data_IF_763977269170
#
_entry.id   IF_763977269170
#
_cell.length_a   1.000
_cell.length_b   1.000
_cell.length_c   1.000
_cell.angle_alpha   90.00
_cell.angle_beta   90.00
_cell.angle_gamma   90.00
#
_symmetry.space_group_name_H-M   'P 1'
#
loop_
_entity.id
_entity.type
_entity.pdbx_description
1 polymer ?
#
# COMPACT_ATOMS: atom_id res chain seq x y z
N UNK A 1 -0.84 24.42 3.77
CA UNK A 1 -0.15 24.60 4.68
C UNK A 1 1.22 24.06 3.53
N UNK A 2 1.92 24.48 3.70
CA UNK A 2 3.81 24.40 2.75
C UNK A 2 4.65 24.15 4.14
N UNK A 3 5.09 23.06 3.89
CA UNK A 3 6.68 22.87 4.96
C UNK A 3 8.08 22.58 4.11
N UNK A 4 8.61 23.22 4.60
CA UNK A 4 9.87 24.13 4.23
C UNK A 4 10.86 22.67 4.47
N UNK A 5 11.46 21.96 3.11
CA UNK A 5 12.53 21.06 3.75
C UNK A 5 13.78 21.66 4.23
N UNK A 6 14.67 21.47 5.26
CA UNK A 6 15.61 22.46 5.68
C UNK A 6 16.81 21.16 4.95
N UNK A 7 17.97 21.80 4.32
CA UNK A 7 19.18 20.64 3.76
C UNK A 7 19.88 20.57 4.67
N UNK A 8 20.11 19.27 4.66
CA UNK A 8 21.11 18.59 6.06
C UNK A 8 22.38 19.40 5.65
N UNK A 9 23.32 20.01 6.33
CA UNK A 9 24.60 20.63 6.34
C UNK A 9 25.43 19.50 7.14
N UNK A 10 24.91 18.99 8.26
CA UNK A 10 26.27 18.24 9.01
C UNK A 10 25.25 16.56 9.47
N UNK A 11 25.33 15.47 8.20
CA UNK A 11 24.70 14.24 8.50
C UNK A 11 25.13 13.70 9.05
N UNK A 12 24.70 12.76 9.77
CA UNK A 12 24.90 11.88 10.68
C UNK A 12 24.01 10.56 10.91
N UNK A 13 24.17 9.50 11.16
CA UNK A 13 23.83 8.07 11.20
C UNK A 13 22.53 8.22 11.60
N UNK A 14 21.84 7.82 11.05
CA UNK A 14 20.10 7.79 11.04
C UNK A 14 19.84 6.22 12.00
N UNK A 15 19.25 6.05 13.30
CA UNK A 15 18.42 5.24 13.35
C UNK A 15 17.12 5.74 13.71
N UNK A 16 16.44 5.11 13.03
CA UNK A 16 14.78 5.27 13.38
C UNK A 16 13.73 4.12 13.05
N UNK A 17 12.29 4.51 13.71
CA UNK A 17 11.28 3.50 13.61
C UNK A 17 10.38 3.84 12.51
N UNK A 18 9.71 3.39 11.67
CA UNK A 18 8.15 3.39 11.04
C UNK A 18 6.89 2.86 11.64
N UNK A 19 6.00 3.60 11.00
CA UNK A 19 4.51 3.13 11.55
C UNK A 19 4.45 1.42 11.01
N UNK A 20 3.29 0.80 11.66
CA UNK A 20 2.80 -0.73 11.30
C UNK A 20 2.34 -0.52 9.94
N UNK A 21 2.49 -1.78 8.84
CA UNK A 21 2.55 -1.33 7.92
C UNK A 21 0.58 -1.63 7.39
N UNK A 22 0.23 -0.21 6.70
CA UNK A 22 -0.83 -0.06 6.32
C UNK A 22 -1.25 -1.28 5.51
N UNK A 23 -0.87 -1.77 4.61
CA UNK A 23 -1.20 -3.25 3.93
C UNK A 23 -1.32 -4.48 4.96
N UNK A 24 -0.30 -4.45 5.75
CA UNK A 24 -0.74 -5.77 6.59
C UNK A 24 -2.11 -5.26 7.90
N UNK A 25 -1.89 -4.17 8.27
CA UNK A 25 -3.02 -3.58 9.09
C UNK A 25 -4.25 -3.52 8.75
N UNK A 26 -4.42 -3.22 7.45
CA UNK A 26 -5.99 -3.41 6.51
C UNK A 26 -6.01 -4.98 6.41
N UNK A 27 -6.18 -5.73 5.78
CA UNK A 27 -5.87 -6.84 5.90
C UNK A 27 -5.59 -7.83 7.29
N UNK A 28 -5.18 -7.93 8.02
CA UNK A 28 -5.28 -8.27 9.41
C UNK A 28 -6.77 -8.06 9.92
N UNK A 29 -7.32 -6.86 9.83
CA UNK A 29 -8.57 -6.41 10.15
C UNK A 29 -9.87 -6.85 9.72
N UNK A 30 -9.57 -7.19 8.17
CA UNK A 30 -10.62 -8.06 7.64
C UNK A 30 -10.38 -9.28 8.12
N UNK A 31 -9.46 -10.39 8.10
CA UNK A 31 -9.06 -11.71 8.56
C UNK A 31 -9.62 -11.81 9.88
N UNK A 32 -9.62 -10.88 10.96
CA UNK A 32 -9.61 -11.02 12.19
C UNK A 32 -10.93 -10.98 12.63
N UNK A 33 -11.59 -9.91 11.61
CA UNK A 33 -13.04 -10.07 11.40
C UNK A 33 -13.96 -11.45 10.97
N UNK A 34 -13.22 -11.44 9.94
CA UNK A 34 -14.05 -13.03 9.60
C UNK A 34 -13.12 -14.30 10.34
N UNK A 35 -12.24 -13.97 11.00
CA UNK A 35 -11.96 -15.34 11.87
C UNK A 35 -13.06 -15.79 12.76
N UNK A 36 -13.17 -16.91 13.56
CA UNK A 36 -14.26 -17.53 14.69
C UNK A 36 -12.92 -16.91 16.21
N UNK A 37 -14.02 -16.44 16.64
CA UNK A 37 -12.97 -15.69 18.13
C UNK A 37 -12.92 -14.50 18.02
N UNK A 38 -11.70 -14.35 19.23
CA UNK A 38 -10.82 -12.94 19.41
C UNK A 38 -9.92 -12.97 19.12
N UNK A 39 -9.50 -11.87 18.29
CA UNK A 39 -7.86 -11.46 17.78
C UNK A 39 -7.32 -10.20 18.18
N UNK A 40 -5.94 -10.16 18.36
CA UNK A 40 -5.21 -8.86 19.21
C UNK A 40 -4.49 -8.79 18.37
N UNK A 41 -4.72 -7.40 17.67
CA UNK A 41 -3.57 -7.08 16.03
C UNK A 41 -2.82 -6.05 17.07
N UNK A 42 -1.37 -6.35 17.26
CA UNK A 42 -0.20 -4.85 17.61
C UNK A 42 0.58 -4.44 16.45
N UNK A 43 0.97 -3.34 16.89
CA UNK A 43 1.58 -2.66 16.40
C UNK A 43 0.77 -2.21 15.08
N UNK A 44 -0.75 -2.29 14.52
CA UNK A 44 -1.42 -1.54 13.77
C UNK A 44 -0.85 -0.37 13.58
N UNK A 45 -1.12 0.43 12.06
CA UNK A 45 -1.68 1.85 11.85
C UNK A 45 -2.64 2.03 11.91
N UNK A 46 -2.70 3.88 12.93
CA UNK A 46 -3.64 4.60 12.88
C UNK A 46 -3.36 5.52 11.90
N UNK A 47 -4.41 5.43 10.63
CA UNK A 47 -4.29 6.33 9.80
C UNK A 47 -5.30 6.68 9.33
N UNK A 48 -6.10 7.55 8.52
CA UNK A 48 -6.95 7.99 7.77
C UNK A 48 -7.56 6.82 7.44
N UNK A 49 -6.72 5.95 6.17
CA UNK A 49 -7.22 4.68 5.71
C UNK A 49 -7.62 3.53 6.87
N UNK A 50 -7.09 3.19 7.86
CA UNK A 50 -7.25 2.51 8.79
C UNK A 50 -8.56 2.79 10.38
N UNK A 51 -8.47 4.12 10.28
CA UNK A 51 -10.16 4.34 10.46
C UNK A 51 -11.06 4.27 9.88
N UNK A 52 -10.79 4.72 8.54
CA UNK A 52 -12.67 4.18 8.31
C UNK A 52 -12.43 2.37 8.32
N UNK A 53 -11.36 1.81 7.95
CA UNK A 53 -11.55 0.52 8.24
C UNK A 53 -12.49 -0.30 9.68
N UNK A 54 -11.86 0.10 10.44
CA UNK A 54 -12.04 0.73 11.58
C UNK A 54 -13.83 0.88 11.99
N UNK A 55 -14.00 1.68 11.33
CA UNK A 55 -15.37 2.38 11.66
C UNK A 55 -16.19 1.35 10.73
N UNK A 56 -15.79 0.71 9.84
CA UNK A 56 -17.39 -0.07 9.12
C UNK A 56 -17.19 -1.25 9.89
N UNK A 57 -15.93 -1.53 10.37
CA UNK A 57 -16.31 -3.27 11.49
C UNK A 57 -17.34 -2.91 12.50
N UNK A 58 -16.92 -1.80 13.50
CA UNK A 58 -18.12 -1.09 14.31
C UNK A 58 -19.46 -0.73 13.31
N UNK A 59 -19.37 -0.50 12.45
CA UNK A 59 -20.94 -0.14 11.59
C UNK A 59 -21.44 -1.66 11.26
N UNK A 60 -21.07 -2.21 10.78
CA UNK A 60 -21.38 -3.71 10.84
C UNK A 60 -21.45 -4.41 12.02
N UNK A 61 -21.38 -4.28 13.12
CA UNK A 61 -21.62 -4.83 14.25
C UNK A 61 -20.57 -5.91 14.96
N UNK A 62 -19.07 -6.03 14.08
CA UNK A 62 -18.30 -6.63 14.67
C UNK A 62 -17.77 -5.50 16.51
N UNK A 63 -17.49 -6.45 17.53
CA UNK A 63 -17.03 -5.98 18.50
C UNK A 63 -15.36 -5.76 18.66
N UNK A 64 -15.02 -4.22 18.44
CA UNK A 64 -13.97 -3.71 18.27
C UNK A 64 -13.08 -2.93 19.21
N UNK A 65 -12.30 -3.16 19.97
CA UNK A 65 -11.73 -2.44 21.39
C UNK A 65 -10.27 -1.42 20.25
N UNK A 66 -10.08 -0.50 20.58
CA UNK A 66 -8.78 -0.08 20.10
C UNK A 66 -8.21 0.49 21.08
N UNK A 67 -6.83 0.56 20.99
CA UNK A 67 -5.84 1.32 22.15
C UNK A 67 -4.46 1.66 21.58
N UNK A 68 -5.01 3.23 20.86
CA UNK A 68 -3.86 3.68 20.16
C UNK A 68 -2.36 4.26 20.94
N UNK A 69 -2.72 3.97 21.48
CA UNK A 69 -1.39 4.13 23.14
C UNK A 69 -0.51 3.06 23.02
N UNK A 70 -1.10 1.96 22.38
CA UNK A 70 -0.46 0.78 22.57
C UNK A 70 -0.25 0.06 20.81
N UNK A 71 -0.85 0.62 20.25
CA UNK A 71 -1.39 0.40 19.01
C UNK A 71 -1.88 -1.08 18.91
N UNK A 72 -2.81 -1.18 19.49
CA UNK A 72 -3.21 -2.60 19.54
C UNK A 72 -4.93 -2.22 19.17
N UNK A 73 -5.56 -3.46 18.21
CA UNK A 73 -6.38 -3.45 17.98
C UNK A 73 -7.25 -5.02 18.06
N UNK A 74 -8.08 -5.11 19.27
CA UNK A 74 -8.67 -6.48 19.51
C UNK A 74 -10.12 -6.50 18.82
N UNK A 75 -10.09 -7.37 18.02
CA UNK A 75 -11.59 -7.54 17.18
C UNK A 75 -12.22 -9.30 17.51
N UNK A 76 -13.54 -9.37 17.75
CA UNK A 76 -14.14 -10.24 18.10
C UNK A 76 -14.84 -10.86 16.77
N UNK A 77 -14.03 -11.93 15.68
CA UNK A 77 -14.64 -12.52 14.45
C UNK A 77 -15.76 -13.70 14.71
N UNK A 78 -16.58 -13.27 13.59
CA UNK A 78 -17.80 -14.68 13.97
C UNK A 78 -17.70 -15.74 12.69
N UNK A 79 -16.79 -16.04 12.25
CA UNK A 79 -16.36 -17.03 11.54
C UNK A 79 -16.94 -16.93 9.82
N UNK A 80 -17.01 -15.79 9.51
CA UNK A 80 -17.30 -15.41 7.78
C UNK A 80 -18.57 -14.97 7.84
N UNK A 81 -19.14 -14.50 9.11
CA UNK A 81 -20.65 -13.78 9.25
C UNK A 81 -20.70 -12.77 9.63
N UNK A 82 -21.57 -11.61 9.08
CA UNK A 82 -21.33 -10.13 9.16
C UNK A 82 -22.71 -10.28 10.66
N UNK A 83 -22.08 -9.60 11.23
CA UNK A 83 -23.54 -9.43 12.67
C UNK A 83 -24.61 -8.71 12.04
N UNK A 84 -24.52 -7.27 11.11
CA UNK A 84 -25.22 -6.86 10.81
C UNK A 84 -26.08 -7.00 9.56
N UNK A 85 -27.31 -7.20 8.69
CA UNK A 85 -27.57 -7.08 7.50
C UNK A 85 -28.03 -5.63 6.72
N UNK A 86 -27.78 -4.60 7.41
CA UNK A 86 -27.75 -3.30 7.18
C UNK A 86 -26.57 -2.35 7.52
N UNK A 87 -26.46 -1.78 6.85
CA UNK A 87 -25.20 -0.95 6.84
C UNK A 87 -25.22 0.21 6.43
N UNK A 88 -24.52 1.43 6.76
CA UNK A 88 -23.83 2.48 5.82
C UNK A 88 -22.73 2.87 6.14
N UNK A 89 -21.49 2.54 5.22
CA UNK A 89 -20.26 2.09 5.25
C UNK A 89 -19.34 3.44 4.15
N UNK A 90 -18.99 4.52 5.38
CA UNK A 90 -17.94 5.43 4.67
C UNK A 90 -16.29 4.88 4.38
N UNK A 91 -15.47 4.69 3.26
CA UNK A 91 -14.51 3.93 2.90
C UNK A 91 -13.72 5.29 2.75
N UNK A 92 -14.05 6.48 2.57
CA UNK A 92 -12.98 7.74 2.44
C UNK A 92 -12.00 7.60 1.26
N UNK A 93 -11.54 8.09 1.22
CA UNK A 93 -9.82 8.00 0.46
C UNK A 93 -9.33 6.62 0.04
N UNK A 94 -9.73 5.74 1.53
CA UNK A 94 -8.99 4.18 1.60
C UNK A 94 -9.33 3.54 0.79
N UNK A 95 -8.39 3.57 -0.77
CA UNK A 95 -8.77 2.39 -1.51
C UNK A 95 -8.36 0.73 -1.21
N UNK A 96 -7.81 0.21 -0.03
CA UNK A 96 -8.39 -1.02 0.35
C UNK A 96 -9.42 -1.20 1.01
N UNK A 97 -9.80 -0.53 2.26
CA UNK A 97 -10.94 -0.44 2.71
C UNK A 97 -12.18 -0.80 1.50
N UNK A 98 -12.23 0.32 0.36
CA UNK A 98 -13.18 0.49 -0.25
C UNK A 98 -13.34 -0.79 -1.06
N UNK A 99 -12.15 -1.78 -1.46
CA UNK A 99 -12.17 -3.04 -2.26
C UNK A 99 -12.37 -3.89 -1.50
N UNK A 100 -12.43 -3.99 -0.26
CA UNK A 100 -11.89 -5.54 0.59
C UNK A 100 -13.49 -5.11 1.23
N UNK A 101 -13.48 -4.05 1.78
CA UNK A 101 -15.19 -4.29 2.23
C UNK A 101 -16.37 -4.13 1.00
N UNK A 102 -16.03 -3.95 -0.28
CA UNK A 102 -17.03 -4.07 -1.22
C UNK A 102 -17.23 -5.86 -1.39
N UNK A 103 -15.89 -6.62 -1.65
CA UNK A 103 -16.30 -7.52 -2.21
C UNK A 103 -16.86 -8.70 -0.52
N UNK A 104 -16.61 -7.83 0.56
CA UNK A 104 -17.12 -8.71 2.03
C UNK A 104 -18.88 -8.68 1.69
N UNK A 105 -18.76 -7.22 1.43
CA UNK A 105 -20.51 -7.05 1.30
C UNK A 105 -21.32 -7.74 0.23
N UNK A 106 -20.60 -7.50 -1.12
CA UNK A 106 -21.15 -8.31 -2.08
C UNK A 106 -20.74 -9.74 -2.03
N UNK A 107 -20.20 -10.49 -1.25
CA UNK A 107 -20.56 -12.18 -1.32
C UNK A 107 -21.41 -12.17 0.17
N UNK A 108 -22.07 -11.19 0.94
CA UNK A 108 -22.47 -11.41 2.27
C UNK A 108 -23.93 -11.15 1.90
N UNK A 109 -24.95 -11.82 2.61
CA UNK A 109 -26.43 -11.91 2.51
C UNK A 109 -26.51 -9.87 3.50
N UNK A 110 -26.99 -9.67 3.15
CA UNK A 110 -27.74 -8.48 3.41
C UNK A 110 -27.82 -6.86 2.37
N UNK A 111 -27.90 -5.98 2.62
CA UNK A 111 -28.35 -4.66 2.12
C UNK A 111 -27.45 -3.82 2.48
N UNK A 112 -25.82 -3.30 1.87
CA UNK A 112 -25.43 -2.02 2.42
C UNK A 112 -24.75 -0.86 1.52
N UNK A 113 -25.08 0.00 1.76
CA UNK A 113 -24.89 1.50 1.40
C UNK A 113 -23.31 1.64 1.67
N UNK A 114 -22.67 1.76 0.63
CA UNK A 114 -21.25 2.51 0.62
C UNK A 114 -20.72 3.86 -0.38
N UNK A 115 -20.41 4.45 0.28
CA UNK A 115 -19.64 6.23 0.24
C UNK A 115 -18.72 5.99 0.00
N UNK A 116 -18.03 7.59 -0.41
CA UNK A 116 -16.63 7.66 -0.73
C UNK A 116 -16.09 9.12 -1.01
N UNK A 117 -15.11 9.25 -0.53
CA UNK A 117 -14.75 10.63 -0.92
C UNK A 117 -14.69 11.05 -2.85
N UNK A 118 -14.56 12.09 -3.22
CA UNK A 118 -14.46 12.15 -4.54
C UNK A 118 -13.13 11.88 -5.44
N UNK A 119 -12.20 11.65 -4.70
CA UNK A 119 -10.62 11.14 -4.73
C UNK A 119 -10.82 9.61 -5.08
N UNK A 120 -11.75 9.05 -4.63
CA UNK A 120 -11.91 7.21 -4.08
C UNK A 120 -13.09 7.14 -5.77
N UNK A 121 -13.88 8.15 -5.77
CA UNK A 121 -15.07 7.86 -7.19
C UNK A 121 -14.17 7.83 -8.26
N UNK A 122 -13.25 8.18 -8.77
CA UNK A 122 -12.09 8.15 -9.78
C UNK A 122 -11.24 6.82 -9.90
N UNK A 123 -11.47 6.05 -8.97
CA UNK A 123 -10.21 5.19 -8.70
C UNK A 123 -11.22 4.25 -9.45
N UNK A 124 -10.78 2.91 -10.25
CA UNK A 124 -10.97 1.81 -10.84
C UNK A 124 -11.50 0.93 -9.60
N UNK A 125 -12.80 0.70 -10.23
CA UNK A 125 -13.91 -0.32 -9.02
C UNK A 125 -14.37 -1.06 -10.51
N UNK A 126 -14.40 -1.00 -11.31
CA UNK A 126 -15.41 -1.78 -12.36
C UNK A 126 -15.21 -3.60 -12.70
N UNK A 127 -13.36 -3.91 -12.58
CA UNK A 127 -13.52 -5.30 -13.04
C UNK A 127 -13.80 -6.10 -11.33
N UNK A 128 -13.47 -5.26 -10.18
CA UNK A 128 -14.18 -6.35 -8.68
C UNK A 128 -15.76 -6.06 -9.08
N UNK A 129 -16.77 -5.25 -9.06
CA UNK A 129 -18.14 -5.23 -9.42
C UNK A 129 -18.53 -5.89 -10.03
N UNK A 130 -18.25 -5.96 -11.34
CA UNK A 130 -18.44 -6.76 -12.64
C UNK A 130 -18.34 -8.41 -12.05
N UNK A 131 -16.98 -8.88 -11.68
CA UNK A 131 -17.07 -9.41 -10.83
C UNK A 131 -17.65 -10.22 -9.77
N UNK A 132 -18.31 -9.25 -9.04
CA UNK A 132 -19.38 -9.93 -7.90
C UNK A 132 -20.64 -10.16 -8.22
N UNK A 133 -21.30 -9.14 -9.47
CA UNK A 133 -22.60 -9.54 -9.94
C UNK A 133 -22.35 -10.71 -10.29
N UNK A 134 -21.43 -11.36 -11.29
CA UNK A 134 -21.51 -12.43 -12.10
C UNK A 134 -20.86 -13.57 -10.66
N UNK A 135 -21.33 -13.56 -9.32
CA UNK A 135 -20.57 -13.91 -7.86
C UNK A 135 -22.54 -13.58 -7.53
N UNK A 136 -23.60 -13.20 -8.18
CA UNK A 136 -24.66 -13.25 -7.62
C UNK A 136 -25.15 -11.75 -6.99
N UNK A 137 -23.89 -11.07 -6.86
CA UNK A 137 -23.87 -9.58 -6.07
C UNK A 137 -25.25 -8.58 -6.94
N UNK A 138 -26.11 -8.52 -5.65
CA UNK A 138 -27.05 -7.31 -6.26
C UNK A 138 -26.35 -5.33 -5.96
N UNK A 139 -26.05 -4.76 -7.56
CA UNK A 139 -25.57 -3.56 -6.65
C UNK A 139 -26.46 -2.43 -7.56
N UNK A 140 -27.04 -1.68 -6.83
CA UNK A 140 -27.83 -0.37 -7.08
C UNK A 140 -26.83 0.94 -7.05
N UNK A 141 -26.60 1.43 -8.18
CA UNK A 141 -25.88 3.04 -8.43
C UNK A 141 -26.52 3.88 -8.11
N UNK A 142 -26.13 4.75 -7.47
CA UNK A 142 -26.79 6.44 -6.79
C UNK A 142 -26.51 7.36 -8.22
N UNK A 143 -25.45 7.20 -8.51
CA UNK A 143 -24.89 7.93 -9.72
C UNK A 143 -24.25 7.36 -10.96
N UNK A 144 -23.36 6.81 -11.32
CA UNK A 144 -22.80 6.22 -12.19
C UNK A 144 -22.56 4.74 -12.08
N UNK A 145 -22.73 4.21 -12.44
CA UNK A 145 -22.48 2.66 -13.25
C UNK A 145 -20.86 2.09 -12.51
N UNK A 146 -20.69 1.65 -11.67
CA UNK A 146 -19.25 1.07 -11.42
C UNK A 146 -18.75 2.03 -10.87
N UNK A 147 -19.18 2.99 -10.26
CA UNK A 147 -18.63 3.91 -9.18
C UNK A 147 -19.46 4.26 -7.89
N UNK A 148 -18.53 4.70 -6.72
CA UNK A 148 -19.52 4.96 -5.76
C UNK A 148 -19.91 6.27 -5.76
N UNK A 149 -21.01 6.63 -5.15
CA UNK A 149 -21.72 5.81 -4.22
C UNK A 149 -22.83 4.47 -4.48
N UNK A 150 -23.13 3.55 -4.18
CA UNK A 150 -23.86 2.31 -4.00
C UNK A 150 -24.16 1.41 -3.06
N UNK A 151 -25.38 0.88 -3.30
CA UNK A 151 -25.72 -0.35 -2.55
C UNK A 151 -25.56 -1.25 -2.91
N UNK A 152 -25.16 -2.44 -2.51
CA UNK A 152 -24.35 -3.62 -2.41
C UNK A 152 -25.35 -4.64 -1.67
N UNK A 153 -25.56 -6.25 -2.57
CA UNK A 153 -25.65 -7.28 -1.13
C UNK A 153 -25.84 -8.91 -2.14
N UNK A 154 -26.02 -9.45 -1.28
CA UNK A 154 -26.31 -10.82 -1.70
C UNK A 154 -27.34 -11.91 -1.64
N UNK A 155 -28.36 -12.62 -2.05
CA UNK A 155 -29.04 -13.50 -1.74
C UNK A 155 -28.49 -14.78 -0.68
N UNK A 156 -27.24 -15.08 -1.18
CA UNK A 156 -26.10 -16.36 -0.83
C UNK A 156 -26.38 -17.37 -2.24
N UNK A 157 -26.43 -17.14 -3.44
CA UNK A 157 -26.44 -17.93 -4.21
C UNK A 157 -25.37 -17.24 -4.98
N UNK A 158 -24.44 -18.45 -5.06
CA UNK A 158 -23.21 -17.92 -5.56
C UNK A 158 -22.69 -18.78 -7.04
N UNK A 159 -22.54 -18.24 -8.27
CA UNK A 159 -21.75 -19.06 -9.07
C UNK A 159 -20.26 -19.87 -8.18
N UNK A 160 -19.93 -21.04 -8.85
CA UNK A 160 -18.48 -21.94 -8.71
C UNK A 160 -17.13 -21.20 -8.98
N UNK A 161 -17.27 -20.04 -9.95
CA UNK A 161 -15.91 -19.63 -10.11
C UNK A 161 -16.34 -18.05 -10.87
N UNK A 162 -15.27 -17.40 -10.95
CA UNK A 162 -15.42 -15.97 -11.16
C UNK A 162 -14.13 -15.88 -12.31
N UNK A 163 -13.95 -14.96 -12.85
CA UNK A 163 -12.57 -14.24 -13.70
C UNK A 163 -12.19 -13.10 -12.91
N UNK A 164 -11.41 -12.41 -12.72
CA UNK A 164 -11.02 -11.12 -12.12
C UNK A 164 -9.76 -10.80 -12.84
N UNK A 165 -9.46 -9.66 -13.60
CA UNK A 165 -8.35 -8.63 -13.95
C UNK A 165 -7.48 -7.85 -13.03
N UNK A 166 -6.76 -8.06 -12.80
CA UNK A 166 -5.45 -7.39 -11.73
C UNK A 166 -4.92 -6.19 -12.75
N UNK A 167 -4.76 -5.84 -13.76
CA UNK A 167 -3.91 -4.87 -14.52
C UNK A 167 -4.69 -3.64 -13.66
N UNK A 168 -5.39 -3.50 -13.51
CA UNK A 168 -6.21 -1.76 -13.02
C UNK A 168 -5.63 -2.00 -11.32
N UNK A 169 -5.88 -2.64 -10.60
CA UNK A 169 -5.67 -3.26 -9.30
C UNK A 169 -5.24 -5.09 -8.83
N UNK A 170 -4.57 -5.26 -7.91
CA UNK A 170 -4.55 -5.96 -7.41
C UNK A 170 -5.09 -6.58 -6.47
N UNK A 171 -5.65 -5.26 -5.69
CA UNK A 171 -6.46 -5.22 -4.72
C UNK A 171 -7.97 -6.04 -4.60
N UNK A 172 -8.57 -6.46 -5.84
CA UNK A 172 -9.59 -7.09 -6.28
C UNK A 172 -9.37 -8.16 -6.39
N UNK A 173 -8.28 -9.16 -6.44
CA UNK A 173 -8.08 -10.43 -6.26
C UNK A 173 -7.83 -10.93 -4.72
N UNK A 174 -7.14 -9.92 -3.91
CA UNK A 174 -6.85 -9.68 -2.51
C UNK A 174 -8.08 -10.08 -1.71
N UNK A 175 -9.03 -8.70 -2.01
CA UNK A 175 -10.12 -8.45 -1.72
C UNK A 175 -11.34 -9.84 -1.65
N UNK A 176 -11.53 -10.14 -3.37
CA UNK A 176 -12.17 -11.97 -3.30
C UNK A 176 -11.29 -12.97 -2.37
N UNK A 177 -10.32 -12.78 -2.72
CA UNK A 177 -9.63 -14.00 -1.90
C UNK A 177 -9.86 -14.04 -0.11
N UNK A 178 -9.88 -12.86 0.27
CA UNK A 178 -10.13 -12.33 2.12
C UNK A 178 -11.74 -13.10 2.17
N UNK A 179 -12.57 -12.52 1.41
CA UNK A 179 -13.89 -12.68 1.40
C UNK A 179 -14.56 -13.79 1.26
N UNK A 180 -13.78 -14.49 0.30
CA UNK A 180 -14.53 -15.82 -0.04
C UNK A 180 -15.14 -17.47 0.84
N UNK A 181 -14.29 -16.84 2.20
CA UNK A 181 -14.94 -18.12 3.37
C UNK A 181 -16.53 -17.90 3.55
N UNK A 182 -17.08 -16.71 3.22
CA UNK A 182 -18.33 -15.99 3.48
C UNK A 182 -19.64 -17.20 2.65
N UNK A 183 -19.06 -17.42 1.37
CA UNK A 183 -20.06 -18.40 0.48
C UNK A 183 -19.98 -19.51 0.67
N UNK A 184 -19.22 -20.17 2.11
CA UNK A 184 -19.53 -21.72 2.46
C UNK A 184 -19.32 -22.70 1.27
N UNK A 185 -18.68 -22.34 0.12
CA UNK A 185 -18.36 -23.33 -1.08
C UNK A 185 -17.15 -23.58 -1.31
N UNK A 186 -16.65 -24.16 -2.75
CA UNK A 186 -15.93 -24.79 -3.30
C UNK A 186 -15.90 -23.40 -4.14
N UNK A 187 -15.00 -22.79 -4.77
CA UNK A 187 -15.15 -21.62 -5.20
C UNK A 187 -13.25 -21.73 -5.92
N UNK A 188 -13.70 -21.06 -7.38
CA UNK A 188 -12.61 -20.68 -7.73
C UNK A 188 -12.26 -19.16 -8.73
N UNK A 189 -11.19 -18.66 -8.35
CA UNK A 189 -10.86 -17.42 -8.99
C UNK A 189 -10.41 -17.73 -10.01
N UNK A 190 -10.26 -16.97 -11.45
CA UNK A 190 -9.23 -17.55 -12.27
C UNK A 190 -8.60 -15.50 -12.48
N UNK A 191 -7.83 -16.15 -12.60
CA UNK A 191 -6.36 -14.45 -12.93
C UNK A 191 -6.22 -14.01 -13.68
N UNK A 192 -6.46 -12.94 -14.63
CA UNK A 192 -5.88 -12.55 -15.68
C UNK A 192 -5.20 -11.41 -15.60
N UNK A 193 -4.07 -10.83 -16.31
CA UNK A 193 -3.27 -10.10 -15.76
C UNK A 193 -2.43 -10.46 -14.92
N UNK A 194 -1.39 -9.96 -14.72
CA UNK A 194 0.36 -10.02 -13.60
C UNK A 194 0.51 -8.95 -12.70
N UNK A 195 -0.14 -7.87 -12.84
CA UNK A 195 0.35 -6.74 -12.06
C UNK A 195 0.01 -6.83 -10.31
N UNK A 196 1.29 -6.52 -9.17
CA UNK A 196 0.89 -6.58 -8.24
C UNK A 196 0.51 -7.88 -7.78
N UNK A 197 0.86 -9.00 -7.57
CA UNK A 197 1.10 -10.31 -7.37
C UNK A 197 2.06 -10.48 -6.08
N UNK A 198 3.30 -9.43 -5.85
CA UNK A 198 3.50 -9.50 -4.60
C UNK A 198 2.61 -9.22 -3.34
N UNK A 199 1.34 -8.23 -3.85
CA UNK A 199 0.25 -8.09 -3.08
C UNK A 199 -0.43 -9.41 -2.84
N UNK A 200 -0.70 -9.58 -3.75
CA UNK A 200 -1.41 -10.66 -3.66
C UNK A 200 -0.89 -12.39 -3.18
N UNK A 201 0.70 -12.57 -2.76
CA UNK A 201 1.34 -12.99 -2.59
C UNK A 201 1.08 -12.87 -0.99
N UNK A 202 1.32 -11.91 -0.33
CA UNK A 202 1.52 -10.82 1.04
C UNK A 202 -0.48 -11.35 1.76
N UNK A 203 -1.27 -11.68 0.61
CA UNK A 203 -2.83 -12.10 1.08
C UNK A 203 -2.49 -13.28 1.14
N UNK A 204 -2.15 -14.20 0.48
CA UNK A 204 -2.08 -15.22 0.67
C UNK A 204 -1.28 -16.15 2.15
N UNK A 205 -0.56 -15.50 2.12
CA UNK A 205 0.55 -15.47 3.49
C UNK A 205 0.16 -15.12 4.62
N UNK A 206 -0.65 -13.97 4.48
CA UNK A 206 -1.11 -13.81 5.80
C UNK A 206 -2.60 -14.68 6.25
N UNK A 207 -3.51 -14.98 5.07
CA UNK A 207 -4.69 -16.10 5.15
C UNK A 207 -3.80 -17.44 5.99
N UNK A 208 -2.56 -17.67 5.43
CA UNK A 208 -1.83 -19.01 5.47
C UNK A 208 -1.46 -19.11 7.39
N UNK A 209 -1.03 -17.40 7.81
CA UNK A 209 -1.04 -17.27 9.22
C UNK A 209 -1.88 -17.60 10.02
N UNK A 210 -3.22 -16.75 9.46
CA UNK A 210 -4.27 -17.40 10.24
C UNK A 210 -5.08 -18.47 10.03
N UNK A 211 -4.87 -19.61 9.59
CA UNK A 211 -5.08 -20.97 9.40
C UNK A 211 -5.50 -22.04 8.35
N UNK A 212 -5.54 -20.65 6.92
CA UNK A 212 -6.35 -20.54 5.30
C UNK A 212 -5.28 -20.69 4.87
N UNK A 213 -4.79 -22.21 4.41
CA UNK A 213 -3.70 -22.04 3.35
C UNK A 213 -4.76 -22.23 1.77
N UNK A 214 -4.81 -21.41 0.87
CA UNK A 214 -5.57 -21.17 -0.59
C UNK A 214 -4.19 -21.89 -1.84
N UNK A 215 -4.59 -22.83 -2.14
CA UNK A 215 -4.27 -23.69 -2.97
C UNK A 215 -4.24 -22.26 -4.40
N UNK A 216 -3.09 -22.72 -5.08
CA UNK A 216 -2.49 -21.63 -6.35
C UNK A 216 -2.38 -22.48 -7.77
N UNK A 217 -2.78 -23.13 -8.48
CA UNK A 217 -2.90 -23.47 -9.89
C UNK A 217 -2.33 -22.54 -10.70
N UNK A 218 -0.66 -22.72 -10.53
CA UNK A 218 0.35 -21.78 -11.42
C UNK A 218 0.02 -22.32 -13.01
N UNK A 219 -0.69 -23.67 -13.26
CA UNK A 219 -1.05 -23.87 -14.87
C UNK A 219 -1.91 -23.35 -15.29
N UNK A 220 -2.89 -22.88 -14.60
CA UNK A 220 -4.70 -22.10 -14.95
C UNK A 220 -4.84 -21.08 -14.53
N UNK A 221 -3.32 -20.20 -14.17
CA UNK A 221 -3.56 -18.95 -13.01
C UNK A 221 -5.08 -18.60 -12.56
N UNK A 222 -5.05 -19.64 -11.31
CA UNK A 222 -6.40 -19.59 -10.40
C UNK A 222 -6.07 -19.88 -9.29
N UNK A 223 -6.80 -19.68 -7.98
CA UNK A 223 -6.68 -20.08 -7.05
C UNK A 223 -7.77 -20.68 -6.55
N UNK A 224 -7.98 -21.95 -5.55
CA UNK A 224 -8.82 -22.33 -5.24
C UNK A 224 -9.02 -22.48 -3.66
N UNK A 225 -10.42 -21.92 -3.20
CA UNK A 225 -10.69 -22.02 -1.88
C UNK A 225 -11.76 -23.29 -1.82
N UNK A 226 -11.55 -24.08 -0.54
CA UNK A 226 -12.24 -25.01 -0.33
C UNK A 226 -13.41 -24.57 0.77
N UNK A 227 -14.43 -25.60 0.77
CA UNK A 227 -15.72 -25.10 1.28
C UNK A 227 -15.80 -25.28 3.20
N UNK A 228 -14.89 -25.42 3.32
CA UNK A 228 -14.60 -25.91 4.63
C UNK A 228 -13.28 -24.85 4.88
N UNK A 229 -13.43 -23.50 4.20
CA UNK A 229 -12.46 -22.92 4.42
C UNK A 229 -12.74 -21.57 6.20
N UNK A 230 -11.73 -21.17 7.11
CA UNK A 230 -12.29 -20.42 8.05
C UNK A 230 -10.89 -20.16 8.31
N UNK A 231 -11.31 -18.90 8.92
CA UNK A 231 -9.55 -18.27 9.66
C UNK A 231 -9.62 -18.58 11.28
N UNK A 232 -8.68 -18.62 11.63
CA UNK A 232 -8.31 -19.11 13.57
C UNK A 232 -8.09 -17.90 13.98
N UNK A 233 -8.43 -17.71 14.67
CA UNK A 233 -8.15 -16.13 15.75
C UNK A 233 -7.22 -16.38 16.57
N UNK A 234 -6.08 -15.34 16.55
CA UNK A 234 -4.83 -15.08 17.20
C UNK A 234 -4.14 -13.78 17.64
N UNK A 235 -3.44 -13.58 18.11
CA UNK A 235 -2.50 -12.23 18.52
C UNK A 235 -1.93 -12.33 17.25
N UNK A 236 -1.86 -11.13 16.63
CA UNK A 236 -0.82 -11.15 15.57
C UNK A 236 -0.23 -9.57 15.38
N UNK A 237 1.30 -10.05 14.74
CA UNK A 237 2.03 -8.67 15.30
C UNK A 237 2.28 -8.40 13.74
N UNK A 238 1.67 -7.21 13.94
CA UNK A 238 1.81 -6.27 12.22
C UNK A 238 3.32 -5.89 12.31
N UNK A 239 3.93 -6.38 10.78
CA UNK A 239 5.22 -5.70 10.48
C UNK A 239 5.37 -4.15 9.98
N UNK A 240 6.21 -3.39 10.40
CA UNK A 240 6.86 -2.15 10.25
C UNK A 240 6.62 -1.94 8.84
N UNK A 241 5.85 -0.71 8.30
CA UNK A 241 5.61 -0.26 6.91
C UNK A 241 7.26 -0.27 6.09
N UNK A 242 7.13 -1.10 5.19
CA UNK A 242 8.23 -1.29 4.46
C UNK A 242 8.16 -0.14 3.54
N UNK A 243 7.25 0.29 2.90
CA UNK A 243 7.10 1.42 2.03
C UNK A 243 7.43 2.44 2.69
N UNK A 244 7.16 2.98 3.86
CA UNK A 244 7.54 3.81 4.94
C UNK A 244 9.01 3.76 5.11
N UNK A 245 9.54 3.06 5.60
CA UNK A 245 11.30 2.40 5.61
C UNK A 245 12.38 2.72 4.49
N UNK A 246 11.78 2.87 3.27
CA UNK A 246 12.60 3.03 1.81
C UNK A 246 12.97 4.52 1.75
N UNK A 247 12.23 5.62 2.53
CA UNK A 247 12.27 7.09 2.58
C UNK A 247 13.24 6.78 2.76
N UNK A 248 13.69 6.11 4.11
CA UNK A 248 14.51 6.40 5.49
C UNK A 248 15.92 5.65 4.60
N UNK A 249 15.81 4.60 3.85
CA UNK A 249 17.13 3.61 3.27
C UNK A 249 17.91 4.87 2.08
N UNK A 250 16.64 4.93 1.17
CA UNK A 250 17.07 6.10 0.17
C UNK A 250 17.84 7.37 0.89
N UNK A 251 17.62 7.73 2.12
CA UNK A 251 18.94 8.90 2.87
C UNK A 251 20.32 8.35 2.29
N UNK A 252 20.04 7.07 2.42
CA UNK A 252 21.33 6.51 2.98
C UNK A 252 22.94 6.97 2.14
N UNK A 253 22.25 6.96 0.46
CA UNK A 253 22.90 7.09 -0.50
C UNK A 253 23.36 8.59 -0.85
N UNK A 254 21.88 9.23 -0.56
CA UNK A 254 21.43 10.35 -0.33
C UNK A 254 22.42 11.22 0.05
N UNK A 255 22.82 11.48 1.17
CA UNK A 255 23.43 12.10 2.68
C UNK A 255 24.52 11.61 2.70
N UNK A 256 24.95 10.38 2.39
CA UNK A 256 26.64 9.49 2.89
C UNK A 256 26.36 9.26 3.75
N UNK A 257 25.72 8.44 4.76
CA UNK A 257 25.57 7.93 5.88
C UNK A 257 24.70 6.63 6.28
N UNK A 258 25.32 5.95 7.27
CA UNK A 258 24.24 4.98 7.68
C UNK A 258 22.59 4.90 8.07
N UNK A 259 22.04 4.28 7.43
CA UNK A 259 20.16 4.20 7.82
C UNK A 259 19.88 3.37 7.95
N UNK A 260 18.94 2.92 9.73
CA UNK A 260 18.64 2.04 10.07
C UNK A 260 17.72 2.08 10.31
N UNK A 261 16.58 1.13 9.96
CA UNK A 261 14.96 1.25 10.09
C UNK A 261 14.53 -0.06 11.01
N UNK A 262 14.29 0.50 12.10
CA UNK A 262 14.12 -0.45 13.37
C UNK A 262 13.14 -1.79 13.05
N UNK A 263 13.14 -2.87 13.88
CA UNK A 263 12.03 -3.90 13.17
C UNK A 263 11.99 -4.18 11.95
N UNK A 264 12.26 -3.75 10.45
CA UNK A 264 12.35 -4.07 9.34
C UNK A 264 13.26 -5.47 9.22
N UNK A 265 12.66 -6.39 8.31
CA UNK A 265 13.28 -7.33 7.73
C UNK A 265 13.53 -7.91 6.71
N UNK A 266 14.50 -8.41 6.10
CA UNK A 266 14.57 -9.11 4.73
C UNK A 266 13.52 -9.95 4.58
N UNK A 267 12.76 -10.77 5.16
CA UNK A 267 12.06 -12.05 5.06
C UNK A 267 10.51 -11.40 5.50
N UNK A 268 10.58 -10.07 4.95
CA UNK A 268 9.22 -9.23 5.16
C UNK A 268 7.94 -9.62 4.35
N UNK A 269 6.44 -9.87 4.55
CA UNK A 269 5.41 -10.24 3.65
C UNK A 269 5.54 -9.18 2.32
N UNK A 270 6.41 -7.91 3.13
CA UNK A 270 5.95 -6.56 2.35
C UNK A 270 7.21 -6.38 0.50
N UNK A 271 5.89 -6.54 -0.73
CA UNK A 271 7.58 -6.51 -1.46
C UNK A 271 8.29 -5.74 -1.46
N UNK A 272 8.09 -4.13 -0.91
CA UNK A 272 8.83 -3.42 -1.07
C UNK A 272 10.07 -3.06 -0.47
N UNK A 273 10.50 -4.25 0.37
CA UNK A 273 11.76 -4.92 0.12
C UNK A 273 12.85 -5.36 -0.58
N UNK A 274 12.19 -5.55 -2.00
CA UNK A 274 12.73 -5.72 -3.16
C UNK A 274 13.80 -4.27 -3.35
N UNK A 275 13.27 -2.87 -2.92
CA UNK A 275 13.58 -1.56 -3.38
C UNK A 275 15.64 -1.64 -2.65
N UNK A 276 15.72 -2.51 -1.70
CA UNK A 276 16.53 -3.04 -0.95
C UNK A 276 17.75 -3.43 -1.95
N UNK A 277 17.22 -3.88 -2.92
CA UNK A 277 18.37 -4.59 -3.80
C UNK A 277 18.77 -3.65 -4.59
N UNK A 278 17.85 -2.90 -5.33
CA UNK A 278 17.73 -1.48 -6.00
C UNK A 278 19.15 -0.61 -4.95
N UNK A 279 18.73 0.00 -3.69
CA UNK A 279 20.19 0.44 -3.10
C UNK A 279 21.22 -0.21 -3.09
N UNK A 280 21.51 -1.86 -3.27
CA UNK A 280 22.92 -2.18 -3.40
C UNK A 280 22.73 -2.25 -5.06
N UNK A 281 22.36 -2.71 -6.35
CA UNK A 281 23.09 -2.00 -7.49
C UNK A 281 23.39 -0.13 -7.33
N UNK A 282 22.55 0.32 -6.69
CA UNK A 282 23.05 1.60 -6.67
C UNK A 282 24.76 1.88 -5.49
N UNK A 283 24.96 1.22 -4.81
CA UNK A 283 26.38 0.93 -4.69
C UNK A 283 26.46 1.37 -3.25
N UNK A 284 25.10 0.78 -2.56
CA UNK A 284 24.86 0.68 -1.38
C UNK A 284 25.38 -0.83 -0.47
N UNK A 285 25.36 -1.47 0.83
CA UNK A 285 25.99 -2.23 1.68
C UNK A 285 24.30 -2.24 2.14
N UNK A 286 23.88 -3.09 2.53
CA UNK A 286 22.52 -3.99 3.06
C UNK A 286 23.00 -5.02 4.09
N UNK A 287 22.69 -4.89 5.44
CA UNK A 287 22.87 -6.17 6.51
C UNK A 287 21.75 -6.11 6.89
N UNK A 288 20.80 -7.55 7.71
CA UNK A 288 19.96 -7.28 8.38
C UNK A 288 20.79 -8.09 9.59
N UNK A 289 20.30 -6.56 10.52
CA UNK A 289 20.95 -6.78 12.03
C UNK A 289 19.09 -7.21 13.03
N UNK A 290 19.45 -8.03 14.10
CA UNK A 290 18.70 -8.47 14.62
C UNK A 290 17.51 -7.61 15.20
N UNK A 291 17.98 -6.45 15.34
CA UNK A 291 16.69 -5.38 15.77
C UNK A 291 16.55 -4.18 14.23
N UNK A 292 16.96 -4.67 13.25
CA UNK A 292 16.33 -4.05 11.83
C UNK A 292 17.58 -4.12 10.63
N UNK A 293 17.03 -3.63 9.27
CA UNK A 293 18.12 -3.37 8.41
C UNK A 293 18.79 -2.40 8.16
N UNK A 294 20.34 -2.18 8.21
CA UNK A 294 20.75 -1.16 8.10
C UNK A 294 21.24 -1.37 6.47
N UNK A 295 21.41 -0.33 5.96
CA UNK A 295 21.83 0.37 4.65
C UNK A 295 23.20 1.26 5.29
N UNK A 296 23.96 1.08 4.45
CA UNK A 296 25.07 1.34 4.68
C UNK A 296 25.40 2.42 3.28
N UNK A 297 25.53 3.69 2.58
CA UNK A 297 26.04 4.37 1.62
C UNK A 297 26.98 3.72 0.87
N UNK A 298 27.05 4.41 -0.81
CA UNK A 298 28.09 3.45 -0.98
C UNK A 298 29.50 4.11 -1.02
N UNK A 299 30.76 3.40 -0.73
CA UNK A 299 31.95 3.75 -0.14
C UNK A 299 32.87 4.87 -1.08
N UNK A 300 32.68 5.15 -2.44
CA UNK A 300 33.42 5.83 -3.21
C UNK A 300 32.19 7.33 -3.29
N UNK A 301 31.11 7.19 -2.52
CA UNK A 301 29.91 8.63 -2.49
C UNK A 301 29.15 8.72 -3.67
N UNK A 302 29.76 8.14 -4.93
CA UNK A 302 28.96 7.80 -6.38
C UNK A 302 27.54 6.97 -6.13
N UNK A 303 26.48 7.18 -6.29
CA UNK A 303 25.41 6.46 -6.69
C UNK A 303 25.65 6.54 -7.95
N UNK A 304 25.09 5.21 -8.14
CA UNK A 304 25.23 4.20 -9.67
C UNK A 304 23.73 4.28 -10.50
N UNK A 305 23.55 5.25 -11.36
CA UNK A 305 22.94 4.94 -12.44
C UNK A 305 22.35 3.44 -12.90
N UNK A 306 20.90 2.58 -13.58
CA UNK A 306 20.80 1.67 -13.81
C UNK A 306 19.16 1.37 -14.37
N UNK A 307 18.68 0.65 -14.93
CA UNK A 307 17.44 0.79 -15.17
C UNK A 307 16.63 -0.80 -14.26
N UNK A 308 16.00 -0.45 -13.99
CA UNK A 308 14.82 -1.55 -12.68
C UNK A 308 13.77 -1.64 -13.03
N UNK A 309 13.01 -3.08 -13.12
CA UNK A 309 11.54 -3.48 -13.14
C UNK A 309 11.13 -3.30 -11.74
N UNK A 310 10.18 -2.16 -11.56
CA UNK A 310 9.18 -2.10 -10.35
C UNK A 310 8.12 -2.66 -10.22
N UNK A 311 7.81 -3.38 -11.09
CA UNK A 311 6.27 -4.09 -11.33
C UNK A 311 5.75 -4.90 -9.95
N UNK A 312 6.33 -5.53 -9.35
CA UNK A 312 6.48 -5.91 -7.72
C UNK A 312 6.20 -4.95 -6.92
N UNK A 313 6.95 -3.91 -6.97
CA UNK A 313 7.21 -2.88 -5.92
C UNK A 313 6.90 -1.57 -6.45
N UNK A 314 5.97 -1.22 -7.15
CA UNK A 314 5.78 0.06 -7.85
C UNK A 314 5.52 1.06 -7.17
N UNK A 315 5.27 1.10 -5.65
CA UNK A 315 5.20 2.24 -4.64
C UNK A 315 6.27 2.82 -4.75
N UNK A 316 7.29 2.05 -4.55
CA UNK A 316 9.31 2.76 -4.68
C UNK A 316 9.50 3.32 -5.95
N UNK A 317 8.74 3.37 -7.37
CA UNK A 317 9.04 4.21 -8.22
C UNK A 317 8.81 5.94 -7.64
N UNK A 318 8.27 6.35 -6.85
CA UNK A 318 8.40 7.76 -6.56
C UNK A 318 9.35 8.29 -6.25
N UNK A 319 10.44 7.25 -4.73
CA UNK A 319 11.45 7.46 -3.87
C UNK A 319 12.34 6.77 -4.88
N UNK A 320 12.59 6.08 -5.69
CA UNK A 320 13.88 6.19 -6.65
C UNK A 320 13.60 7.03 -7.56
N UNK A 321 12.61 7.74 -7.99
CA UNK A 321 12.59 9.11 -9.29
C UNK A 321 13.20 10.35 -8.24
N UNK A 322 13.45 10.08 -7.05
CA UNK A 322 13.28 11.15 -5.92
C UNK A 322 14.90 11.39 -5.99
N UNK A 323 15.67 10.08 -5.82
CA UNK A 323 16.89 9.97 -5.82
C UNK A 323 17.81 9.92 -7.08
N UNK A 324 17.27 9.82 -8.08
CA UNK A 324 17.69 9.82 -9.43
C UNK A 324 18.58 10.89 -10.35
N UNK A 325 18.03 11.98 -9.38
CA UNK A 325 19.07 13.55 -10.02
C UNK A 325 20.50 13.18 -9.67
N UNK A 326 20.45 12.74 -8.74
CA UNK A 326 21.78 12.79 -7.54
C UNK A 326 23.02 11.26 -7.98
N UNK A 327 22.14 10.51 -8.86
CA UNK A 327 23.20 9.24 -9.56
C UNK A 327 24.15 9.82 -10.69
N UNK A 328 25.31 8.78 -11.04
CA UNK A 328 26.28 9.05 -11.53
C UNK A 328 25.79 9.48 -13.28
N UNK A 329 25.23 8.46 -13.74
CA UNK A 329 24.18 7.78 -14.98
C UNK A 329 23.09 7.97 -14.62
N UNK A 330 21.68 7.68 -16.15
CA UNK A 330 21.18 7.84 -15.94
C UNK A 330 20.05 6.30 -15.35
N UNK A 331 18.84 6.86 -14.69
CA UNK A 331 18.17 5.85 -13.86
C UNK A 331 16.69 5.43 -14.59
N UNK A 332 16.39 4.32 -15.49
CA UNK A 332 15.26 3.76 -15.61
C UNK A 332 14.62 3.22 -14.35
N UNK A 333 12.78 3.48 -14.66
CA UNK A 333 12.41 2.94 -13.81
C UNK A 333 10.82 2.28 -14.65
N UNK A 334 10.84 1.28 -14.86
CA UNK A 334 10.19 -0.02 -15.83
C UNK A 334 8.86 -0.37 -15.11
N UNK A 335 8.22 -1.04 -15.61
CA UNK A 335 7.21 -1.69 -15.43
C UNK A 335 6.05 -1.40 -14.46
N UNK A 336 5.78 0.17 -14.43
CA UNK A 336 5.14 1.50 -13.84
C UNK A 336 3.71 2.11 -13.99
N UNK A 337 3.20 1.96 -15.82
CA UNK A 337 2.18 2.56 -16.19
C UNK A 337 1.00 2.40 -15.58
N UNK A 338 0.78 1.41 -14.48
CA UNK A 338 -0.23 0.96 -13.77
C UNK A 338 -0.46 2.78 -12.69
N UNK A 339 0.44 2.75 -12.38
CA UNK A 339 0.37 3.77 -11.05
C UNK A 339 0.17 5.47 -11.26
N UNK A 340 -0.23 4.82 -12.77
CA UNK A 340 -1.36 6.30 -13.31
C UNK A 340 -2.84 6.51 -12.83
N UNK A 341 -3.06 5.11 -12.22
CA UNK A 341 -4.26 4.62 -11.38
C UNK A 341 -4.27 4.85 -9.98
N UNK A 342 -3.30 5.34 -9.72
CA UNK A 342 -3.56 5.38 -8.22
C UNK A 342 -3.89 6.36 -7.14
N UNK A 343 -3.63 7.02 -6.44
CA UNK A 343 -3.83 8.14 -5.69
C UNK A 343 -3.86 9.17 -6.75
N UNK A 344 -3.05 9.57 -7.04
CA UNK A 344 -2.86 10.30 -8.40
C UNK A 344 -2.61 9.92 -9.56
N UNK A 345 -2.15 10.53 -10.76
CA UNK A 345 -1.30 10.30 -11.94
C UNK A 345 0.16 10.37 -11.60
N UNK A 346 0.33 9.49 -10.77
CA UNK A 346 2.40 9.28 -10.61
C UNK A 346 3.64 9.51 -11.29
N UNK A 347 3.03 9.00 -12.26
CA UNK A 347 3.95 9.28 -13.86
C UNK A 347 3.87 10.52 -13.82
N UNK A 348 2.72 11.39 -14.43
CA UNK A 348 2.73 12.92 -14.47
C UNK A 348 3.06 13.53 -13.28
N UNK A 349 2.75 13.25 -11.79
CA UNK A 349 3.38 13.61 -10.80
C UNK A 349 4.80 13.96 -10.97
N UNK A 350 5.77 12.94 -11.09
CA UNK A 350 6.97 12.42 -10.98
C UNK A 350 7.53 13.56 -12.01
N UNK A 351 7.14 13.19 -13.30
CA UNK A 351 7.51 14.49 -14.14
C UNK A 351 7.57 15.53 -14.21
N UNK A 352 6.15 16.10 -13.99
CA UNK A 352 6.26 17.88 -13.06
C UNK A 352 7.05 17.97 -12.14
N UNK A 353 7.23 17.41 -11.07
CA UNK A 353 7.96 17.64 -9.57
C UNK A 353 9.60 17.59 -10.36
N UNK A 354 10.05 17.03 -10.88
CA UNK A 354 11.04 16.66 -11.30
C UNK A 354 11.52 17.61 -12.42
N UNK A 355 10.89 18.35 -13.38
CA UNK A 355 10.86 19.50 -14.13
C UNK A 355 11.01 20.61 -13.35
N UNK A 356 9.98 20.70 -12.46
CA UNK A 356 10.54 22.28 -11.59
C UNK A 356 11.33 22.26 -10.37
N UNK A 357 12.47 21.04 -10.54
CA UNK A 357 13.41 20.97 -10.23
C UNK A 357 15.13 21.08 -10.53
N UNK A 358 14.46 21.34 -12.30
CA UNK A 358 15.32 21.33 -13.25
C UNK A 358 16.19 20.02 -13.92
N UNK A 359 15.13 18.84 -13.05
CA UNK A 359 15.79 17.69 -13.31
C UNK A 359 14.98 17.21 -14.72
N UNK A 360 16.29 16.64 -16.09
CA UNK A 360 15.44 16.35 -17.39
C UNK A 360 14.95 15.02 -16.74
N UNK A 361 13.85 14.78 -17.46
CA UNK A 361 12.92 13.25 -17.20
C UNK A 361 12.18 12.76 -19.05
N UNK A 362 12.42 11.90 -19.01
CA UNK A 362 11.97 11.17 -20.67
C UNK A 362 10.83 10.19 -19.98
N UNK A 363 9.41 10.36 -20.70
CA UNK A 363 8.67 9.08 -20.61
C UNK A 363 9.35 7.61 -21.55
N UNK A 364 9.31 6.81 -21.05
CA UNK A 364 9.51 5.72 -21.80
C UNK A 364 8.07 4.19 -22.17
N UNK A 365 8.47 3.66 -22.84
CA UNK A 365 7.01 2.82 -23.14
C UNK A 365 6.46 2.14 -21.95
N UNK A 366 6.88 1.89 -20.92
CA UNK A 366 6.32 1.40 -19.72
C UNK A 366 6.85 2.15 -18.50
N UNK A 367 7.44 3.48 -18.39
CA UNK A 367 7.73 3.98 -17.30
C UNK A 367 8.78 5.52 -17.68
N UNK A 368 9.89 5.30 -16.55
CA UNK A 368 10.36 6.83 -16.88
C UNK A 368 11.74 6.43 -16.92
N UNK A 369 12.85 7.49 -17.71
CA UNK A 369 14.22 7.43 -17.81
C UNK A 369 14.67 8.63 -17.38
N UNK A 370 15.34 8.76 -15.87
CA UNK A 370 15.33 10.16 -15.16
C UNK A 370 17.11 10.43 -15.20
N UNK A 371 17.71 11.39 -15.41
CA UNK A 371 18.75 11.95 -16.03
C UNK A 371 19.38 12.69 -14.63
N UNK A 372 20.70 11.93 -14.65
CA UNK A 372 21.51 13.00 -13.19
C UNK A 372 21.62 14.56 -13.36
N UNK A 373 21.28 15.21 -12.72
CA UNK A 373 21.34 17.05 -12.80
C UNK A 373 22.48 17.70 -12.01
N UNK A 374 22.97 18.27 -12.36
CA UNK A 374 24.70 19.08 -11.64
C UNK A 374 23.85 19.88 -10.31
N UNK A 375 22.73 20.52 -10.55
CA UNK A 375 21.91 21.31 -9.17
C UNK A 375 20.46 20.71 -9.40
N UNK A 376 20.06 21.09 -8.12
CA UNK A 376 18.71 20.98 -7.89
C UNK A 376 18.02 22.57 -7.60
N UNK A 377 17.28 22.93 -9.07
CA UNK A 377 16.49 24.42 -8.44
C UNK A 377 15.79 24.06 -7.22
N UNK A 378 15.67 25.59 -6.38
CA UNK A 378 14.52 25.86 -5.28
C UNK A 378 12.93 26.02 -5.98
N UNK A 379 11.76 24.83 -5.29
CA UNK A 379 10.69 25.13 -6.24
C UNK A 379 9.76 24.51 -5.04
N UNK A 380 8.10 24.43 -5.54
CA UNK A 380 7.33 24.51 -4.76
C UNK A 380 6.75 22.88 -5.30
N UNK A 381 7.00 21.52 -4.69
CA UNK A 381 6.58 20.12 -5.08
C UNK A 381 5.36 20.09 -4.74
N UNK A 382 4.07 19.96 -5.32
CA UNK A 382 2.86 19.38 -5.92
C UNK A 382 2.71 17.95 -5.60
N UNK A 383 1.88 17.73 -4.76
CA UNK A 383 1.60 16.37 -3.84
C UNK A 383 0.34 15.48 -4.57
N UNK A 384 -0.25 16.40 -4.51
CA UNK A 384 -1.75 15.92 -5.63
C UNK A 384 -2.36 15.48 -4.83
N UNK A 385 -2.13 15.79 -3.49
CA UNK A 385 -3.02 14.51 -2.15
C UNK A 385 -2.76 13.11 -1.86
N UNK A 386 -1.63 13.02 -2.28
CA UNK A 386 -0.81 11.52 -2.32
C UNK A 386 0.37 11.61 -1.68
N UNK A 387 0.10 11.33 -0.47
CA UNK A 387 1.65 10.99 0.61
C UNK A 387 2.34 10.31 0.48
N UNK A 388 2.30 9.26 -0.95
CA UNK A 388 3.89 9.02 -1.23
C UNK A 388 4.87 10.21 -2.10
N UNK A 389 3.78 11.06 -2.70
CA UNK A 389 4.62 12.28 -3.78
C UNK A 389 5.30 12.62 -2.41
N UNK A 390 4.69 13.50 -1.33
CA UNK A 390 4.99 13.73 -0.11
C UNK A 390 6.57 13.69 -0.01
N UNK A 391 6.50 12.31 0.52
CA UNK A 391 7.41 11.51 1.54
C UNK A 391 8.34 11.27 0.17
N UNK A 392 8.17 10.90 -1.05
CA UNK A 392 9.50 10.87 -1.78
C UNK A 392 10.29 12.15 -2.39
N UNK A 393 9.40 13.16 -2.52
CA UNK A 393 9.72 14.66 -2.99
C UNK A 393 10.43 15.12 -1.87
N UNK A 394 10.32 15.17 -0.92
CA UNK A 394 11.05 15.47 0.60
C UNK A 394 12.46 15.16 0.46
N UNK A 395 13.16 14.27 0.15
CA UNK A 395 14.59 13.75 0.32
C UNK A 395 15.12 14.63 -0.97
N UNK A 396 14.90 15.04 -2.36
CA UNK A 396 16.04 16.50 -2.90
C UNK A 396 16.34 17.61 -1.94
N UNK A 397 14.91 17.69 -1.23
CA UNK A 397 15.31 18.94 -0.03
C UNK A 397 16.57 18.89 0.42
N UNK A 398 16.16 17.56 1.22
CA UNK A 398 17.78 17.29 2.59
C UNK A 398 18.82 17.42 1.85
N UNK A 399 18.71 17.37 0.79
CA UNK A 399 20.20 17.76 -0.09
C UNK A 399 20.29 19.45 -0.74
N UNK A 400 19.51 19.52 -1.00
CA UNK A 400 19.15 21.19 -1.71
C UNK A 400 18.53 22.13 -1.21
N UNK A 401 18.74 23.29 -1.24
CA UNK A 401 17.74 24.65 -0.57
C UNK A 401 16.64 25.16 -1.23
N UNK A 402 15.56 25.25 -0.59
CA UNK A 402 14.45 25.69 -1.03
C UNK A 402 13.82 24.92 -1.61
N UNK A 403 13.66 23.64 -1.24
CA UNK A 403 12.05 22.41 -1.90
C UNK A 403 11.30 22.76 -0.80
N UNK A 404 10.15 23.31 -0.90
CA UNK A 404 8.95 23.19 -0.32
C UNK A 404 7.78 22.50 -0.80
N UNK A 405 7.15 21.61 0.36
CA UNK A 405 6.01 20.74 0.15
C UNK A 405 5.26 21.31 0.17
N UNK A 406 4.05 21.40 -0.78
CA UNK A 406 2.96 21.68 -0.86
C UNK A 406 1.73 20.86 0.23
N UNK A 407 0.44 21.08 1.10
CA UNK A 407 -0.42 20.29 1.73
C UNK A 407 0.79 19.10 2.00
N UNK A 408 1.74 18.98 3.18
CA UNK A 408 2.56 17.80 3.73
C UNK A 408 1.06 17.26 4.29
N UNK A 409 -0.05 17.64 4.49
CA UNK A 409 -0.87 16.71 5.90
C UNK A 409 -1.52 15.56 4.99
N UNK A 410 -1.28 15.41 3.61
CA UNK A 410 -1.49 14.30 3.00
C UNK A 410 -0.42 13.21 3.40
N UNK A 411 0.22 12.93 4.03
CA UNK A 411 1.28 12.21 4.79
C UNK A 411 0.30 11.47 5.57
N UNK A 412 -0.71 12.24 6.24
CA UNK A 412 -1.59 11.50 7.45
C UNK A 412 -2.27 10.28 7.13
N UNK A 413 -2.45 10.02 5.79
CA UNK A 413 -2.85 8.92 4.87
C UNK A 413 -2.34 7.21 5.53
N UNK A 414 -0.99 7.53 5.87
CA UNK A 414 -0.28 6.43 6.00
C UNK A 414 1.18 6.19 7.33
N UNK A 415 1.52 7.96 7.10
CA UNK A 415 2.38 7.98 8.08
C UNK A 415 2.04 9.62 8.73
N UNK A 416 1.01 9.50 9.61
CA UNK A 416 0.98 10.94 10.27
C UNK A 416 1.86 12.16 10.73
N UNK A 417 2.75 11.57 11.19
CA UNK A 417 3.77 12.40 11.94
C UNK A 417 5.32 12.13 10.96
N UNK A 418 5.10 11.66 9.70
CA UNK A 418 6.26 11.93 8.59
C UNK A 418 7.09 12.97 9.09
N UNK A 419 6.65 13.98 9.29
CA UNK A 419 7.99 15.21 9.38
C UNK A 419 8.81 14.92 10.77
N UNK A 420 7.70 15.23 11.85
CA UNK A 420 8.31 14.84 13.21
C UNK A 420 9.79 13.97 13.09
N UNK A 421 9.23 12.52 12.82
CA UNK A 421 10.21 11.53 12.26
C UNK A 421 11.28 11.86 11.77
N UNK A 422 11.02 12.33 10.61
CA UNK A 422 12.04 12.68 9.94
C UNK A 422 12.99 14.21 10.53
N UNK A 423 12.87 14.89 11.25
CA UNK A 423 13.39 15.65 11.44
C UNK A 423 14.10 15.53 13.24
N UNK A 424 13.90 14.42 13.66
CA UNK A 424 14.19 13.65 14.81
C UNK A 424 15.52 12.92 14.11
N UNK A 425 15.15 12.59 12.71
CA UNK A 425 16.46 11.34 12.16
C UNK A 425 17.82 11.87 11.85
N UNK A 426 17.20 13.26 11.53
CA UNK A 426 17.96 13.72 10.57
C UNK A 426 18.96 15.10 10.88
N UNK A 427 18.29 15.80 11.61
CA UNK A 427 18.79 16.99 12.37
C UNK A 427 19.03 16.97 13.61
#
# INVERSE_FOLDING_TARGET
MIYKVKKVNHPHDIVTSVPGSKSITNRALLIAALASGRSVLKGCLFSDDSRHFIDALIRLGFPVLVDEDKREITITGFGGRIPKNEAEIDVGSAGTAARFLTALLGLSKGRYHIVSSEQMKKRPMKDLLVSLEKLGAHIEYDENEYHFPFTIGNTGEYADTVDINVDKSSQFLSALLISAIVMEKNFTINVTGTHGMAYVEMTRLMMKQFGLDVMQDKKNNSFIIPKKAAYESLDYDIEPDVSAACYFYAMSPLLHVKSKVMGVHQNSLQGDVAFLDVLVDMGCTISDEADGIVCMPPKNAHIHGGSWDLSTFSDQALTLAAIAPFANAPVGIEGISHIRLQECDRINAIEENLAELGVRVEEIENGLRIYPAECIKPCKIKTYDDHRVAMSFTLPGLKAEGVEIIDPYCCRKTFENFYEVLEESVY
#
